data_IF_418837818743
#
_entry.id   IF_418837818743
#
_cell.length_a   1.000
_cell.length_b   1.000
_cell.length_c   1.000
_cell.angle_alpha   90.00
_cell.angle_beta   90.00
_cell.angle_gamma   90.00
#
_symmetry.space_group_name_H-M   'P 1'
#
loop_
_entity.id
_entity.type
_entity.pdbx_description
1 polymer ?
#
# COMPACT_ATOMS: atom_id res chain seq x y z
N UNK A 1 -28.28 -1.15 -6.70
CA UNK A 1 -27.72 -2.74 -6.24
C UNK A 1 -28.27 -3.16 -5.50
N UNK A 2 -27.34 -4.57 -5.55
CA UNK A 2 -28.13 -5.58 -4.68
C UNK A 2 -26.74 -6.30 -3.79
N UNK A 3 -26.76 -6.55 -2.40
CA UNK A 3 -25.78 -7.25 -2.01
C UNK A 3 -25.77 -8.69 -2.38
N UNK A 4 -24.67 -9.19 -2.31
CA UNK A 4 -24.42 -10.75 -2.98
C UNK A 4 -24.52 -11.36 -1.72
N UNK A 5 -24.08 -10.55 -0.21
CA UNK A 5 -23.97 -11.57 0.99
C UNK A 5 -22.15 -11.80 1.23
N UNK A 6 -21.70 -11.76 -0.01
CA UNK A 6 -20.02 -12.28 0.65
C UNK A 6 -19.57 -10.57 1.01
N UNK A 7 -18.88 -10.76 2.69
CA UNK A 7 -18.52 -9.80 3.08
C UNK A 7 -16.97 -10.29 3.21
N UNK A 8 -15.53 -9.20 3.58
CA UNK A 8 -14.20 -8.68 3.53
C UNK A 8 -14.29 -8.41 4.28
N UNK A 9 -13.11 -9.11 4.98
CA UNK A 9 -12.39 -8.36 6.48
C UNK A 9 -11.52 -6.95 6.17
N UNK A 10 -11.52 -6.44 6.98
CA UNK A 10 -10.89 -4.92 7.03
C UNK A 10 -10.60 -4.53 8.15
N UNK A 11 -9.73 -3.98 8.36
CA UNK A 11 -9.21 -3.68 9.85
C UNK A 11 -10.14 -2.18 10.01
N UNK A 12 -10.33 -1.42 9.73
CA UNK A 12 -11.21 -0.04 9.51
C UNK A 12 -12.34 0.05 8.65
N UNK A 13 -12.87 -0.61 7.85
CA UNK A 13 -13.59 -0.41 7.07
C UNK A 13 -14.78 -1.85 7.28
N UNK A 14 -15.48 -1.14 6.28
CA UNK A 14 -16.95 -2.60 6.35
C UNK A 14 -17.21 -2.53 4.86
N UNK A 15 -16.72 -4.03 4.03
CA UNK A 15 -16.21 -4.19 2.67
C UNK A 15 -17.43 -5.35 2.03
N UNK A 16 -18.35 -5.28 1.47
CA UNK A 16 -19.15 -6.17 0.87
C UNK A 16 -19.02 -6.67 -0.20
N UNK A 17 -19.17 -7.02 -1.23
CA UNK A 17 -19.79 -7.34 -2.63
C UNK A 17 -21.02 -7.13 -2.80
N UNK A 18 -21.83 -5.97 -3.82
CA UNK A 18 -22.90 -6.00 -4.47
C UNK A 18 -22.45 -6.83 -6.42
N UNK A 19 -24.04 -6.53 -6.63
CA UNK A 19 -24.23 -6.29 -7.82
C UNK A 19 -24.49 -5.17 -8.55
N UNK A 20 -24.75 -4.78 -9.71
CA UNK A 20 -25.12 -3.12 -10.33
C UNK A 20 -26.09 -3.91 -11.01
N UNK A 21 -27.24 -2.60 -11.26
CA UNK A 21 -28.36 -2.87 -12.55
C UNK A 21 -28.26 -3.80 -13.68
N UNK A 22 -26.87 -3.66 -13.93
CA UNK A 22 -26.24 -4.10 -15.07
C UNK A 22 -25.88 -5.75 -14.98
N UNK A 23 -25.89 -6.30 -13.78
CA UNK A 23 -25.20 -7.61 -13.44
C UNK A 23 -23.53 -7.43 -13.60
N UNK A 24 -22.77 -6.28 -13.40
CA UNK A 24 -21.48 -6.16 -12.85
C UNK A 24 -21.45 -6.17 -11.43
N UNK A 25 -20.37 -7.00 -11.00
CA UNK A 25 -19.98 -7.14 -9.70
C UNK A 25 -18.85 -6.08 -9.44
N UNK A 26 -19.51 -5.50 -8.18
CA UNK A 26 -19.13 -4.33 -7.36
C UNK A 26 -18.47 -4.80 -6.48
N UNK A 27 -17.30 -4.21 -5.29
CA UNK A 27 -16.97 -4.34 -3.89
C UNK A 27 -17.31 -2.95 -3.69
N UNK A 28 -18.16 -2.35 -2.91
CA UNK A 28 -18.54 -1.68 -1.63
C UNK A 28 -17.63 -1.37 -0.37
N UNK A 29 -16.72 -0.74 -0.37
CA UNK A 29 -16.00 0.07 1.30
C UNK A 29 -17.16 1.22 1.77
N UNK A 30 -17.08 1.30 2.57
CA UNK A 30 -17.57 2.60 3.95
C UNK A 30 -16.25 2.29 5.04
N UNK A 31 -15.58 3.50 5.22
CA UNK A 31 -14.46 3.58 6.48
C UNK A 31 -14.99 5.03 7.03
N UNK A 32 -15.13 4.33 8.34
CA UNK A 32 -14.73 5.70 8.96
C UNK A 32 -13.64 6.61 9.39
N UNK A 33 -12.55 5.82 8.78
CA UNK A 33 -10.91 6.55 9.04
C UNK A 33 -11.05 8.07 8.51
N UNK A 34 -10.99 9.18 8.87
CA UNK A 34 -10.82 10.10 8.61
C UNK A 34 -9.51 10.41 7.45
N UNK A 35 -8.64 9.29 7.06
CA UNK A 35 -7.63 9.59 5.92
C UNK A 35 -8.89 8.57 5.04
N UNK A 36 -9.76 8.02 5.04
CA UNK A 36 -10.75 7.42 3.84
C UNK A 36 -10.75 7.88 2.99
N UNK A 37 -10.81 9.18 2.54
CA UNK A 37 -11.02 10.40 1.42
C UNK A 37 -9.70 10.50 0.70
N UNK A 38 -8.58 10.28 1.43
CA UNK A 38 -7.48 10.23 0.66
C UNK A 38 -6.61 9.08 0.11
N UNK A 39 -7.16 7.89 1.43
CA UNK A 39 -7.09 6.64 0.11
C UNK A 39 -8.17 6.53 -0.86
N UNK A 40 -9.01 6.80 -0.69
CA UNK A 40 -10.08 6.96 -2.11
C UNK A 40 -9.45 8.21 -3.06
N UNK A 41 -8.66 9.13 -3.26
CA UNK A 41 -7.99 9.89 -4.21
C UNK A 41 -6.99 9.17 -4.49
N UNK A 42 -6.05 8.18 -3.74
CA UNK A 42 -5.09 7.63 -4.36
C UNK A 42 -5.16 6.23 -5.20
N UNK A 43 -6.22 5.60 -4.70
CA UNK A 43 -6.91 4.47 -5.46
C UNK A 43 -7.82 5.04 -6.66
N UNK A 44 -7.82 5.85 -6.96
CA UNK A 44 -8.31 6.86 -8.28
C UNK A 44 -7.36 7.00 -9.20
N UNK A 45 -6.08 7.95 -8.19
CA UNK A 45 -5.08 7.72 -9.12
C UNK A 45 -4.53 6.38 -9.58
N UNK A 46 -4.39 5.42 -8.78
CA UNK A 46 -3.88 4.14 -9.23
C UNK A 46 -4.88 3.56 -10.19
N UNK A 47 -6.09 3.63 -10.28
CA UNK A 47 -6.97 3.25 -11.11
C UNK A 47 -6.64 3.76 -12.72
N UNK A 48 -6.62 4.97 -12.67
CA UNK A 48 -6.37 5.88 -13.87
C UNK A 48 -4.92 5.63 -14.30
N UNK A 49 -4.52 4.76 -13.76
CA UNK A 49 -2.66 4.65 -14.39
C UNK A 49 -3.06 2.85 -14.36
N UNK A 50 -4.18 1.68 -14.37
CA UNK A 50 -4.48 0.27 -14.58
C UNK A 50 -3.90 -0.18 -13.52
N UNK A 51 -3.50 0.10 -12.12
CA UNK A 51 -2.98 -0.22 -11.31
C UNK A 51 -4.24 -0.86 -10.36
N UNK A 52 -4.70 -0.26 -10.36
CA UNK A 52 -5.79 -0.49 -9.19
C UNK A 52 -7.09 -0.76 -9.79
N UNK A 53 -8.55 -1.46 -9.50
CA UNK A 53 -10.01 -1.15 -9.78
C UNK A 53 -10.28 -0.46 -10.36
N UNK A 54 -11.12 -0.02 -11.30
CA UNK A 54 -11.57 1.40 -11.60
C UNK A 54 -13.06 1.62 -10.60
N UNK A 55 -12.67 2.77 -9.71
CA UNK A 55 -13.58 3.37 -8.88
C UNK A 55 -14.75 4.09 -9.69
N UNK A 56 -16.08 3.80 -9.52
CA UNK A 56 -16.95 4.22 -9.86
C UNK A 56 -18.06 5.24 -8.91
N UNK A 57 -18.11 5.36 -7.60
CA UNK A 57 -18.20 6.09 -6.65
C UNK A 57 -17.13 6.77 -5.61
N UNK A 58 -17.14 7.59 -5.12
CA UNK A 58 -16.38 8.51 -3.80
C UNK A 58 -17.91 9.06 -3.52
N UNK A 59 -18.47 8.78 -2.02
CA UNK A 59 -19.13 9.80 -1.05
C UNK A 59 -18.69 9.53 0.34
N UNK A 60 -18.41 10.81 0.47
CA UNK A 60 -17.83 12.04 1.86
C UNK A 60 -19.31 11.86 2.93
N UNK A 61 -19.22 11.33 4.02
CA UNK A 61 -20.35 11.74 4.99
C UNK A 61 -19.69 12.26 6.17
N UNK A 62 -20.47 13.35 6.90
CA UNK A 62 -19.96 13.32 8.24
C UNK A 62 -19.43 12.17 9.05
N UNK A 63 -19.70 10.83 8.94
CA UNK A 63 -18.78 9.70 9.72
C UNK A 63 -18.56 8.80 9.00
N UNK A 64 -18.19 8.76 7.29
CA UNK A 64 -17.88 7.95 6.65
C UNK A 64 -17.34 8.37 5.07
N UNK A 65 -16.42 7.74 4.93
CA UNK A 65 -16.33 7.52 3.42
C UNK A 65 -16.66 6.19 2.90
N UNK A 66 -17.45 6.49 1.92
CA UNK A 66 -17.81 5.30 0.57
C UNK A 66 -17.15 5.40 -0.79
N UNK A 67 -16.54 3.86 -1.03
CA UNK A 67 -16.89 3.95 -2.94
C UNK A 67 -16.93 2.53 -2.87
N UNK A 68 -17.23 2.90 -4.39
CA UNK A 68 -17.57 1.41 -4.88
C UNK A 68 -16.58 1.39 -6.12
N UNK A 69 -16.15 0.06 -6.30
CA UNK A 69 -15.21 -0.25 -7.33
C UNK A 69 -15.43 -1.54 -8.28
N UNK A 70 -14.93 -1.78 -8.93
CA UNK A 70 -15.10 -3.26 -9.99
C UNK A 70 -14.11 -4.08 -9.25
N UNK A 71 -15.23 -5.35 -8.51
CA UNK A 71 -14.61 -6.34 -8.21
C UNK A 71 -13.53 -7.52 -8.76
N UNK A 72 -12.59 -7.72 -8.42
CA UNK A 72 -11.49 -8.52 -8.91
C UNK A 72 -11.66 -9.62 -9.19
N UNK A 73 -11.68 -11.05 -10.00
CA UNK A 73 -11.86 -12.48 -10.00
C UNK A 73 -10.33 -13.29 -10.46
N UNK A 74 -10.09 -14.06 -9.48
CA UNK A 74 -10.56 -14.30 -8.85
C UNK A 74 -10.63 -13.62 -7.30
N UNK A 75 -9.59 -12.62 -7.17
CA UNK A 75 -9.14 -11.74 -5.95
C UNK A 75 -8.88 -12.18 -4.84
N UNK A 76 -7.81 -13.57 -5.06
CA UNK A 76 -7.01 -14.30 -3.86
C UNK A 76 -5.89 -13.31 -3.89
N UNK A 77 -5.45 -12.82 -2.50
CA UNK A 77 -4.51 -12.31 -2.53
C UNK A 77 -3.02 -13.17 -2.70
N UNK A 78 -1.91 -12.34 -2.64
CA UNK A 78 -0.57 -12.61 -2.87
C UNK A 78 -0.21 -13.15 -1.33
N UNK A 79 -1.34 -12.99 -0.28
CA UNK A 79 -0.61 -13.17 1.18
C UNK A 79 -1.18 -14.64 1.32
N UNK A 80 -1.90 -15.20 0.96
CA UNK A 80 -2.33 -16.58 0.62
C UNK A 80 -1.36 -17.72 -0.03
N UNK A 81 -0.60 -17.60 -0.96
CA UNK A 81 0.33 -18.05 -1.53
C UNK A 81 2.03 -17.54 -1.22
N UNK A 82 2.97 -18.20 -1.36
CA UNK A 82 4.35 -17.99 -1.70
C UNK A 82 4.04 -17.10 -3.76
N UNK A 83 4.41 -15.68 -3.37
CA UNK A 83 4.69 -15.56 -4.84
C UNK A 83 5.30 -15.81 -5.83
N UNK A 84 5.10 -16.77 -7.10
CA UNK A 84 6.12 -17.02 -7.72
C UNK A 84 6.76 -15.99 -8.41
N UNK A 85 8.08 -16.41 -9.28
CA UNK A 85 8.83 -15.01 -9.96
C UNK A 85 8.05 -14.54 -11.22
N UNK A 86 7.34 -15.02 -11.71
CA UNK A 86 6.38 -14.51 -12.49
C UNK A 86 5.24 -13.40 -11.99
N UNK A 87 5.19 -13.79 -10.54
CA UNK A 87 4.46 -12.68 -10.27
C UNK A 87 4.79 -11.35 -9.34
N UNK A 88 5.76 -11.96 -9.50
CA UNK A 88 7.09 -10.41 -8.51
C UNK A 88 7.63 -9.64 -9.68
N UNK A 89 8.07 -10.68 -10.71
CA UNK A 89 8.57 -9.86 -12.20
C UNK A 89 6.75 -8.63 -12.58
N UNK A 90 5.33 -9.19 -12.31
CA UNK A 90 4.49 -8.05 -12.90
C UNK A 90 4.66 -7.23 -11.93
N UNK A 91 4.89 -7.40 -10.38
CA UNK A 91 4.64 -6.46 -9.15
C UNK A 91 5.89 -5.49 -9.83
N UNK A 92 6.83 -5.51 -9.83
CA UNK A 92 8.39 -5.42 -10.47
C UNK A 92 7.68 -4.17 -11.37
N UNK A 93 7.17 -4.65 -12.76
CA UNK A 93 6.87 -3.65 -14.04
C UNK A 93 5.33 -2.93 -13.75
N UNK A 94 4.44 -3.15 -12.28
CA UNK A 94 3.99 -2.09 -11.65
C UNK A 94 4.58 -1.26 -10.89
N UNK A 95 5.64 -1.58 -9.88
CA UNK A 95 6.57 -0.76 -9.37
C UNK A 95 6.88 0.08 -10.09
N UNK A 96 7.50 -0.24 -11.64
CA UNK A 96 8.07 0.84 -12.73
C UNK A 96 6.91 2.01 -13.21
N UNK A 97 5.55 1.60 -13.09
CA UNK A 97 4.34 2.56 -13.36
C UNK A 97 4.17 3.44 -12.45
N UNK A 98 4.47 3.06 -11.24
CA UNK A 98 4.28 3.73 -9.72
C UNK A 98 5.32 5.05 -9.76
N UNK A 99 6.00 4.37 -9.69
CA UNK A 99 7.62 5.52 -10.24
C UNK A 99 7.29 6.95 -10.95
N UNK A 100 6.67 6.60 -12.17
CA UNK A 100 6.54 7.83 -12.88
C UNK A 100 5.10 8.57 -12.84
N UNK A 101 4.38 7.92 -11.70
CA UNK A 101 2.74 8.34 -11.40
C UNK A 101 3.07 9.81 -10.42
N UNK A 102 2.33 10.58 -10.50
CA UNK A 102 2.04 11.89 -9.69
C UNK A 102 0.60 11.31 -8.66
N UNK A 103 1.60 11.71 -7.31
CA UNK A 103 -0.19 11.50 -6.33
C UNK A 103 -0.77 12.33 -6.20
N UNK A 104 -2.24 12.03 -5.80
CA UNK A 104 -2.75 13.49 -5.66
C UNK A 104 -2.65 14.46 -4.50
N UNK A 105 -2.88 15.80 -4.99
CA UNK A 105 -2.43 16.92 -4.21
C UNK A 105 -2.78 17.02 -3.33
N UNK A 106 -4.16 16.30 -2.48
CA UNK A 106 -5.07 16.21 -1.28
C UNK A 106 -3.68 15.18 -0.39
N UNK A 107 -3.30 14.58 -1.16
CA UNK A 107 -2.89 13.54 -0.34
C UNK A 107 -1.35 13.70 0.70
N UNK A 108 -1.67 13.67 2.24
CA UNK A 108 -0.60 13.98 3.50
C UNK A 108 0.65 13.20 2.56
N UNK A 109 1.74 13.80 3.00
CA UNK A 109 3.09 12.93 2.41
C UNK A 109 3.50 11.99 3.48
N UNK A 110 3.84 10.66 2.82
CA UNK A 110 4.78 9.32 3.47
C UNK A 110 5.67 10.37 4.51
N UNK A 111 6.72 11.04 4.39
CA UNK A 111 7.59 11.15 5.15
C UNK A 111 7.43 11.67 6.71
N UNK A 112 6.16 12.73 6.32
CA UNK A 112 5.57 13.37 7.71
C UNK A 112 5.08 12.40 8.87
N UNK A 113 4.26 11.48 8.22
CA UNK A 113 3.54 9.96 8.77
C UNK A 113 4.13 8.84 9.64
N UNK A 114 5.90 9.26 8.67
CA UNK A 114 6.38 8.20 9.20
C UNK A 114 7.57 8.61 10.51
N UNK A 115 7.74 9.70 10.03
CA UNK A 115 8.28 10.77 11.07
C UNK A 115 7.57 10.48 12.75
N UNK A 116 6.33 11.03 12.44
CA UNK A 116 5.33 10.94 13.67
C UNK A 116 5.48 9.71 14.31
N UNK A 117 5.41 8.50 13.57
CA UNK A 117 5.33 7.07 14.10
C UNK A 117 6.55 6.59 14.38
N UNK A 118 7.74 6.88 14.23
CA UNK A 118 9.24 6.60 14.60
C UNK A 118 8.87 7.54 15.85
N UNK A 119 8.90 8.95 15.93
CA UNK A 119 8.65 9.47 17.30
C UNK A 119 7.70 9.14 18.42
N UNK A 120 6.85 8.58 17.96
CA UNK A 120 5.27 8.37 18.56
C UNK A 120 4.77 6.99 18.54
N UNK A 121 5.41 5.97 18.83
CA UNK A 121 4.91 4.25 18.16
C UNK A 121 3.37 4.67 18.75
N UNK A 122 2.38 3.96 17.73
CA UNK A 122 0.94 3.73 18.43
C UNK A 122 0.74 2.72 19.30
N UNK A 123 0.24 2.71 19.85
CA UNK A 123 -0.31 1.09 20.24
C UNK A 123 -0.84 0.40 19.94
N UNK A 124 -1.93 0.44 18.88
CA UNK A 124 -2.64 -0.33 18.45
C UNK A 124 -2.53 -0.32 16.59
N UNK A 125 -1.59 -0.20 16.29
CA UNK A 125 -0.85 -0.24 14.50
C UNK A 125 0.11 -0.72 14.24
N UNK A 126 0.61 -1.75 15.67
CA UNK A 126 1.56 -2.75 15.24
C UNK A 126 1.54 -3.95 14.70
N UNK A 127 2.28 -4.77 14.16
CA UNK A 127 2.50 -6.43 13.44
C UNK A 127 1.96 -7.37 14.93
N UNK A 128 1.14 -7.89 14.52
CA UNK A 128 0.90 -8.57 15.63
C UNK A 128 1.65 -9.65 15.94
N UNK A 129 3.16 -9.85 15.56
CA UNK A 129 3.92 -10.46 16.14
C UNK A 129 4.87 -9.74 16.85
N UNK A 130 5.09 -8.45 16.90
CA UNK A 130 5.85 -7.71 16.96
C UNK A 130 5.77 -6.34 17.75
N UNK A 131 5.79 -5.79 19.01
CA UNK A 131 5.59 -4.79 19.57
C UNK A 131 6.48 -3.41 18.67
N UNK A 132 6.28 -1.99 19.55
CA UNK A 132 7.09 -1.04 18.53
C UNK A 132 8.58 -1.68 18.56
N UNK A 133 9.15 -0.66 17.39
CA UNK A 133 10.78 -0.97 17.58
C UNK A 133 11.91 -0.75 19.09
N UNK A 134 12.73 -0.79 19.46
CA UNK A 134 13.52 -0.39 20.51
C UNK A 134 13.88 1.37 20.19
N UNK A 135 13.52 1.91 21.21
CA UNK A 135 14.31 3.67 20.57
C UNK A 135 15.77 3.70 19.75
N UNK A 136 16.58 2.77 20.05
CA UNK A 136 18.07 2.73 19.20
C UNK A 136 17.38 2.78 17.54
N UNK A 137 17.21 1.21 17.65
CA UNK A 137 16.21 1.28 16.27
C UNK A 137 15.39 2.55 15.49
N UNK A 138 14.52 3.52 16.22
CA UNK A 138 13.59 4.20 15.83
C UNK A 138 14.73 5.41 15.50
N UNK A 139 15.36 5.49 16.61
CA UNK A 139 16.62 6.71 16.32
C UNK A 139 17.73 6.28 14.71
N UNK A 140 17.92 5.22 14.71
CA UNK A 140 18.54 4.78 13.20
C UNK A 140 17.35 5.29 12.10
N UNK A 141 16.07 4.58 12.59
CA UNK A 141 15.27 4.52 11.56
C UNK A 141 15.02 6.15 11.27
N UNK A 142 14.78 7.39 12.06
CA UNK A 142 14.80 8.24 11.89
C UNK A 142 15.93 9.51 10.85
N UNK A 143 17.24 8.86 11.42
CA UNK A 143 18.41 9.15 10.60
C UNK A 143 18.06 9.41 9.55
N UNK A 144 17.54 7.65 8.93
CA UNK A 144 18.09 7.23 7.88
C UNK A 144 16.51 7.92 7.00
N UNK A 145 15.38 8.29 7.49
CA UNK A 145 14.39 8.70 7.00
C UNK A 145 14.72 10.40 6.80
N UNK A 146 15.71 11.04 7.58
CA UNK A 146 15.92 12.27 7.44
C UNK A 146 17.14 12.25 5.98
N UNK A 147 17.89 11.66 6.13
CA UNK A 147 18.91 11.30 4.58
C UNK A 147 17.93 11.00 3.35
N UNK A 148 17.00 10.24 3.28
CA UNK A 148 15.85 10.14 2.47
C UNK A 148 15.18 11.33 1.96
N UNK A 149 14.63 12.05 3.20
CA UNK A 149 13.82 13.11 2.89
C UNK A 149 14.41 14.73 2.42
N UNK A 150 16.02 14.53 2.58
CA UNK A 150 17.10 15.47 1.85
C UNK A 150 16.99 15.40 0.24
N UNK A 151 16.68 14.65 -0.62
CA UNK A 151 16.14 14.38 -2.08
C UNK A 151 15.24 13.66 -2.35
N UNK A 152 13.73 13.89 -1.69
CA UNK A 152 12.60 13.33 -1.72
C UNK A 152 12.61 13.31 -3.22
N UNK A 153 11.63 12.52 -3.93
CA UNK A 153 11.46 12.37 -5.44
C UNK A 153 9.40 12.31 -4.97
N UNK A 154 8.89 13.53 -4.73
CA UNK A 154 7.76 12.64 -4.23
C UNK A 154 6.80 12.47 -5.41
N UNK A 155 5.67 11.32 -5.49
CA UNK A 155 5.02 10.53 -6.26
C UNK A 155 4.03 10.33 -5.72
N UNK A 156 3.31 8.97 -7.02
CA UNK A 156 2.32 8.45 -6.37
C UNK A 156 2.86 7.12 -5.39
N UNK A 157 2.33 6.67 -4.28
CA UNK A 157 2.67 5.76 -3.59
C UNK A 157 1.63 5.19 -3.40
N UNK A 158 1.50 3.82 -2.73
CA UNK A 158 0.16 3.21 -2.47
C UNK A 158 0.57 3.12 -0.91
N UNK A 159 1.53 3.37 0.25
CA UNK A 159 1.89 3.75 1.37
C UNK A 159 1.28 2.76 2.49
N UNK A 160 0.82 1.02 1.59
CA UNK A 160 1.13 0.37 2.42
C UNK A 160 1.01 -0.79 1.68
N UNK A 161 2.13 -1.36 0.51
CA UNK A 161 2.28 -2.02 -0.43
C UNK A 161 2.58 -3.51 0.27
N UNK A 162 1.59 -4.46 0.87
CA UNK A 162 2.04 -5.46 1.43
C UNK A 162 1.33 -6.92 0.81
N UNK A 163 1.59 -7.98 0.75
CA UNK A 163 1.07 -8.96 -0.49
C UNK A 163 -0.89 -8.89 0.26
N UNK A 164 -1.07 -9.29 1.45
CA UNK A 164 -2.77 -8.59 1.47
C UNK A 164 -3.30 -7.95 0.61
N UNK A 165 -3.05 -6.60 -0.21
CA UNK A 165 -2.93 -5.29 -0.47
C UNK A 165 -2.66 -5.89 -2.30
N UNK A 166 -2.19 -6.68 -2.24
CA UNK A 166 -2.18 -7.42 -3.71
C UNK A 166 -2.68 -8.26 -4.47
N UNK A 167 -4.24 -8.37 -5.32
CA UNK A 167 -4.41 -9.08 -5.63
C UNK A 167 -4.31 -10.05 -7.00
N UNK A 168 -5.06 -11.21 -7.19
CA UNK A 168 -5.21 -12.03 -8.46
C UNK A 168 -6.65 -11.91 -9.31
N UNK A 169 -6.23 -10.93 -10.75
CA UNK A 169 -7.58 -10.55 -11.45
C UNK A 169 -7.11 -11.29 -12.40
N UNK A 170 -7.10 -12.87 -12.39
CA UNK A 170 -6.86 -14.23 -13.34
C UNK A 170 -5.31 -13.91 -14.13
N UNK A 171 -5.23 -13.41 -14.90
CA UNK A 171 -4.26 -12.74 -15.40
C UNK A 171 -3.10 -11.21 -15.36
N UNK A 172 -3.86 -10.81 -14.39
CA UNK A 172 -3.05 -9.57 -13.44
C UNK A 172 -3.17 -9.52 -12.40
N UNK A 173 -2.64 -8.64 -12.12
CA UNK A 173 -2.16 -8.54 -10.60
C UNK A 173 -3.09 -7.03 -10.53
N UNK A 174 -3.57 -6.48 -8.99
CA UNK A 174 -4.84 -5.31 -8.85
C UNK A 174 -3.14 -4.58 -7.23
N UNK A 175 -3.60 -3.22 -7.18
CA UNK A 175 -3.38 -2.98 -6.07
C UNK A 175 -4.53 -2.36 -5.07
N UNK A 176 -4.38 -2.66 -4.09
CA UNK A 176 -6.11 -2.48 -3.11
C UNK A 176 -5.74 -2.13 -1.46
N UNK A 177 -6.63 -0.72 -1.53
CA UNK A 177 -6.25 -0.19 -0.24
C UNK A 177 -5.40 0.45 0.01
N UNK A 178 -5.23 1.93 -0.53
CA UNK A 178 -3.75 2.44 -0.04
C UNK A 178 -3.72 3.02 1.26
N UNK A 179 -2.80 3.76 1.64
CA UNK A 179 -2.91 4.13 2.45
C UNK A 179 -2.97 5.86 3.02
N UNK A 180 -3.96 6.32 1.55
CA UNK A 180 -3.75 7.69 1.00
C UNK A 180 -3.00 8.55 1.48
N UNK A 181 -1.56 8.23 0.91
CA UNK A 181 -0.20 8.93 1.33
C UNK A 181 0.18 9.77 -0.30
N UNK A 182 0.98 10.31 -0.31
CA UNK A 182 1.99 10.54 -1.52
C UNK A 182 3.51 10.22 -0.85
N UNK A 183 4.39 9.84 -1.64
CA UNK A 183 5.97 9.03 -1.53
C UNK A 183 5.99 8.72 -2.43
N UNK A 184 7.01 7.74 -2.30
CA UNK A 184 8.29 6.90 -3.58
C UNK A 184 7.80 5.59 -3.51
N UNK A 185 7.88 5.51 -4.86
CA UNK A 185 8.03 4.02 -5.38
C UNK A 185 8.30 3.02 -4.19
N UNK A 186 9.75 3.50 -4.15
CA UNK A 186 10.62 3.22 -3.49
C UNK A 186 10.87 2.47 -1.55
N UNK A 187 9.56 3.49 -1.26
CA UNK A 187 9.08 2.96 0.28
C UNK A 187 8.37 2.13 0.11
N UNK A 188 7.26 1.90 -1.43
CA UNK A 188 6.32 0.79 -1.59
C UNK A 188 7.24 -0.50 -2.15
N UNK A 189 7.90 -0.31 -3.09
CA UNK A 189 9.18 -1.54 -2.68
C UNK A 189 9.86 -2.39 -1.12
N UNK A 190 10.11 -1.10 -0.61
CA UNK A 190 10.59 -1.46 1.00
C UNK A 190 9.71 -2.24 1.68
N UNK A 191 8.50 -1.57 1.85
CA UNK A 191 7.16 -2.33 2.33
C UNK A 191 6.95 -3.52 2.15
N UNK A 192 6.88 -3.93 0.57
CA UNK A 192 6.71 -5.67 0.13
C UNK A 192 7.45 -6.04 0.45
N UNK A 193 8.96 -5.71 -0.06
CA UNK A 193 10.11 -6.40 0.54
C UNK A 193 10.24 -7.01 2.03
N UNK A 194 9.73 -6.22 2.67
CA UNK A 194 10.15 -6.86 4.29
C UNK A 194 8.53 -7.51 4.69
N UNK A 195 7.91 -7.58 3.84
CA UNK A 195 6.17 -8.13 4.30
C UNK A 195 6.84 -9.77 3.66
N UNK A 196 7.06 -9.95 2.17
CA UNK A 196 7.94 -10.96 1.77
C UNK A 196 8.45 -11.87 2.32
N UNK A 197 9.95 -11.08 3.04
CA UNK A 197 10.61 -11.47 3.82
C UNK A 197 10.41 -12.00 5.02
N UNK A 198 9.45 -12.27 5.79
CA UNK A 198 8.45 -12.02 7.10
C UNK A 198 9.10 -10.92 8.07
N UNK A 199 9.51 -10.13 7.79
CA UNK A 199 10.07 -8.62 8.57
C UNK A 199 11.95 -9.00 9.11
N UNK A 200 12.03 -10.23 8.11
CA UNK A 200 13.79 -10.35 8.25
C UNK A 200 14.54 -8.84 7.35
N UNK A 201 15.11 -8.32 7.79
CA UNK A 201 15.67 -6.78 7.79
C UNK A 201 17.19 -6.91 6.69
N UNK A 202 17.65 -8.35 6.65
CA UNK A 202 18.59 -8.53 5.47
C UNK A 202 18.15 -8.74 4.28
N UNK A 203 17.48 -9.89 4.32
CA UNK A 203 16.82 -10.61 3.33
C UNK A 203 15.94 -9.42 2.77
N UNK A 204 14.74 -8.51 3.51
CA UNK A 204 14.46 -7.14 2.82
C UNK A 204 15.14 -6.50 2.06
N UNK A 205 16.26 -5.94 2.48
CA UNK A 205 17.28 -4.98 1.76
C UNK A 205 17.86 -6.03 0.58
N UNK A 206 17.62 -7.07 0.48
CA UNK A 206 18.52 -7.80 -0.75
C UNK A 206 17.56 -7.92 -1.86
N UNK A 207 16.27 -8.26 -0.81
CA UNK A 207 14.97 -8.24 -1.56
C UNK A 207 14.43 -7.08 -2.69
N UNK A 208 14.21 -6.20 -1.77
CA UNK A 208 14.20 -4.56 -2.31
C UNK A 208 15.17 -4.01 -3.00
N UNK A 209 16.43 -4.27 -2.83
CA UNK A 209 17.49 -3.86 -4.04
C UNK A 209 16.84 -4.73 -5.74
N UNK A 210 16.88 -6.02 -5.33
CA UNK A 210 16.47 -6.47 -6.57
C UNK A 210 15.25 -5.90 -7.22
N UNK A 211 14.01 -5.26 -6.65
CA UNK A 211 12.86 -5.19 -7.28
C UNK A 211 13.15 -4.08 -7.78
N UNK A 212 13.89 -2.99 -7.25
CA UNK A 212 14.18 -1.31 -7.74
C UNK A 212 14.64 -1.68 -8.81
N UNK A 213 15.62 -2.59 -8.58
CA UNK A 213 16.88 -2.64 -9.97
C UNK A 213 15.77 -2.87 -11.04
N UNK A 214 14.56 -4.00 -11.12
CA UNK A 214 13.72 -4.21 -12.19
C UNK A 214 12.53 -3.47 -12.64
N UNK A 215 12.76 -2.60 -11.92
CA UNK A 215 11.27 -1.12 -11.49
C UNK A 215 12.21 -0.32 -12.06
N UNK A 216 13.59 -0.01 -12.22
CA UNK A 216 14.23 1.19 -12.56
C UNK A 216 14.66 2.00 -11.12
N UNK A 217 14.43 1.23 -10.57
CA UNK A 217 14.21 2.89 -8.99
C UNK A 217 15.89 2.13 -8.50
N UNK A 218 16.39 3.25 -7.40
CA UNK A 218 17.44 3.23 -6.80
C UNK A 218 17.56 1.89 -5.95
N UNK A 219 18.50 1.08 -6.33
CA UNK A 219 18.52 0.21 -5.25
C UNK A 219 19.04 0.66 -3.41
N UNK A 220 19.72 1.00 -3.64
CA UNK A 220 20.06 1.57 -2.54
C UNK A 220 19.43 2.62 -1.40
N UNK A 221 18.52 3.39 -2.21
CA UNK A 221 17.51 4.40 -1.81
C UNK A 221 16.24 3.68 -1.32
N UNK A 222 16.05 2.00 -2.06
CA UNK A 222 14.91 1.11 -1.42
C UNK A 222 15.22 0.46 -0.56
N UNK A 223 16.61 0.14 -0.08
CA UNK A 223 17.09 -1.00 0.60
C UNK A 223 16.89 0.45 2.19
N UNK A 224 17.48 1.97 1.82
CA UNK A 224 17.35 2.43 2.81
C UNK A 224 15.66 2.66 3.53
N UNK A 225 14.92 2.74 2.68
CA UNK A 225 13.29 2.82 3.14
C UNK A 225 12.96 1.49 3.71
N UNK A 226 13.57 0.03 3.56
CA UNK A 226 13.35 -0.79 4.26
C UNK A 226 14.03 -0.86 5.78
N UNK A 227 14.75 0.37 5.79
CA UNK A 227 15.27 0.68 7.20
C UNK A 227 14.30 1.20 8.05
N UNK A 228 13.82 2.01 7.25
CA UNK A 228 12.85 2.91 7.70
C UNK A 228 11.16 2.49 8.07
N UNK A 229 11.14 1.51 7.43
CA UNK A 229 9.88 0.87 7.12
C UNK A 229 9.82 -0.01 8.73
N UNK A 230 11.06 -0.94 8.76
CA UNK A 230 11.73 -1.81 9.67
C UNK A 230 11.08 -1.18 11.37
N UNK A 231 11.91 0.01 11.28
CA UNK A 231 11.80 0.71 12.37
C UNK A 231 10.84 1.70 12.63
N UNK A 232 10.10 1.84 11.79
CA UNK A 232 8.62 2.50 12.12
C UNK A 232 7.28 1.13 12.06
N UNK A 233 7.88 -0.15 12.31
CA UNK A 233 7.13 -1.67 12.25
C UNK A 233 5.70 -1.21 11.15
N UNK A 234 6.12 -0.75 10.33
CA UNK A 234 4.67 -0.97 9.55
C UNK A 234 5.09 -2.29 8.42
#
# INVERSE_FOLDING_TARGET
MTPTGRTFSARSAHVIEATSRSGTRLILRSSPDPAAAHQAAVSERLAALDLAPALHLVSNTPTSTWTAMDAISPGTSLAEQEPTPSQLARVTEMMGVLRSGSGPASAPGIVQWLHARLTEPPADDQPPHRGPAAEEQRRVGLDMLDQLADDLRPGLCHGDLSPPNVLHGGRRLWFIDPRGMNGEAAYDIAVLALKLSYDDLNTARALARSIALGSGDDPDRAAGWTVVADAATV
#
